data_IF_548776890837
#
_entry.id   IF_548776890837
#
_cell.length_a   1.000
_cell.length_b   1.000
_cell.length_c   1.000
_cell.angle_alpha   90.00
_cell.angle_beta   90.00
_cell.angle_gamma   90.00
#
_symmetry.space_group_name_H-M   'P 1'
#
loop_
_entity.id
_entity.type
_entity.pdbx_description
1 polymer ?
#
# COMPACT_ATOMS: atom_id res chain seq x y z
N UNK A 1 -5.61 -21.43 16.54
CA UNK A 1 -6.33 -20.09 16.79
C UNK A 1 -5.36 -18.96 16.37
N UNK A 2 -5.46 -18.10 15.93
CA UNK A 2 -5.02 -17.00 15.18
C UNK A 2 -4.50 -15.55 15.90
N UNK A 3 -3.65 -15.18 16.33
CA UNK A 3 -3.67 -14.03 17.22
C UNK A 3 -3.98 -12.95 16.03
N UNK A 4 -4.44 -11.20 16.93
CA UNK A 4 -4.63 -10.41 16.38
C UNK A 4 -3.65 -9.94 15.52
N UNK A 5 -4.05 -9.52 13.98
CA UNK A 5 -2.93 -8.58 13.05
C UNK A 5 -3.59 -8.03 12.48
N UNK A 6 -3.80 -6.63 12.93
CA UNK A 6 -4.61 -5.94 11.79
C UNK A 6 -4.14 -4.61 11.94
N UNK A 7 -4.32 -3.92 10.59
CA UNK A 7 -3.33 -2.96 10.59
C UNK A 7 -4.54 -1.82 9.61
N UNK A 8 -4.93 -0.49 10.03
CA UNK A 8 -5.81 0.60 9.25
C UNK A 8 -4.81 1.48 9.37
N UNK A 9 -4.88 2.35 7.81
CA UNK A 9 -4.04 3.70 7.66
C UNK A 9 -4.73 4.00 6.59
N UNK A 10 -4.21 5.26 6.31
CA UNK A 10 -5.04 6.22 4.93
C UNK A 10 -3.86 7.01 4.72
N UNK A 11 -3.83 7.57 3.46
CA UNK A 11 -2.22 8.14 2.74
C UNK A 11 -2.68 8.24 1.27
N UNK A 12 -1.38 8.51 0.97
CA UNK A 12 -1.42 8.76 -0.61
C UNK A 12 -0.52 8.17 -1.50
N UNK A 13 -0.43 7.33 -2.53
CA UNK A 13 -0.01 6.95 -3.58
C UNK A 13 0.87 7.82 -4.39
N UNK A 14 2.40 6.97 -3.86
CA UNK A 14 3.54 7.61 -4.44
C UNK A 14 3.37 7.41 -5.50
N UNK A 15 3.42 6.55 -6.35
CA UNK A 15 3.34 6.21 -7.64
C UNK A 15 2.01 5.38 -8.10
N UNK A 16 1.93 5.13 -9.26
CA UNK A 16 1.30 4.32 -9.59
C UNK A 16 1.41 2.93 -9.33
N UNK A 17 0.31 2.07 -8.94
CA UNK A 17 0.03 0.88 -8.68
C UNK A 17 1.32 -0.35 -9.43
N UNK A 18 1.80 -1.41 -8.96
CA UNK A 18 2.82 -2.08 -9.83
C UNK A 18 2.05 -3.05 -10.24
N UNK A 19 1.62 -3.68 -11.57
CA UNK A 19 0.88 -4.94 -11.33
C UNK A 19 1.51 -5.95 -11.95
N UNK A 20 1.35 -7.14 -11.94
CA UNK A 20 2.04 -8.22 -12.05
C UNK A 20 1.41 -9.42 -12.22
N UNK A 21 1.35 -9.76 -13.33
CA UNK A 21 0.64 -10.95 -13.95
C UNK A 21 1.50 -12.00 -13.21
N UNK A 22 0.82 -13.19 -13.32
CA UNK A 22 1.08 -14.93 -13.06
C UNK A 22 0.93 -15.67 -14.03
N UNK A 23 1.69 -16.74 -14.32
CA UNK A 23 1.03 -17.77 -15.62
C UNK A 23 0.35 -18.34 -14.81
N UNK A 24 0.05 -18.38 -13.78
CA UNK A 24 -1.18 -18.96 -12.96
C UNK A 24 -2.23 -18.52 -13.52
N UNK A 25 -2.13 -17.21 -13.60
CA UNK A 25 -3.34 -16.15 -13.49
C UNK A 25 -3.67 -15.87 -12.24
N UNK A 26 -2.64 -15.50 -11.52
CA UNK A 26 -2.61 -14.88 -10.29
C UNK A 26 -2.56 -13.38 -10.96
N UNK A 27 -2.48 -12.61 -9.96
CA UNK A 27 -2.48 -10.89 -10.63
C UNK A 27 -2.13 -10.32 -9.29
N UNK A 28 -0.99 -9.49 -8.83
CA UNK A 28 -0.56 -8.68 -7.76
C UNK A 28 -0.29 -7.59 -8.01
N UNK A 29 -0.34 -6.35 -7.01
CA UNK A 29 -0.60 -5.47 -7.13
C UNK A 29 0.26 -4.75 -6.19
N UNK A 30 1.75 -3.88 -6.15
CA UNK A 30 1.89 -3.38 -5.14
C UNK A 30 1.94 -1.81 -5.19
N UNK A 31 1.69 -1.24 -3.94
CA UNK A 31 1.42 -0.20 -3.52
C UNK A 31 2.71 0.71 -2.53
N UNK A 32 2.41 1.86 -2.58
CA UNK A 32 3.69 2.58 -1.95
C UNK A 32 2.80 3.54 -1.46
N UNK A 33 2.49 3.68 0.08
CA UNK A 33 1.63 4.46 0.71
C UNK A 33 1.88 5.77 1.59
N UNK A 34 2.24 6.61 1.22
CA UNK A 34 2.56 7.84 2.56
C UNK A 34 1.58 8.40 3.32
N UNK A 35 1.93 8.32 4.37
CA UNK A 35 1.09 8.54 5.33
C UNK A 35 1.49 9.95 6.23
N UNK A 36 1.38 10.73 6.38
CA UNK A 36 1.43 11.71 6.57
C UNK A 36 1.24 12.00 8.25
N UNK A 37 2.36 12.81 8.79
CA UNK A 37 2.42 12.75 10.27
C UNK A 37 2.85 14.36 10.93
N UNK A 38 2.80 14.84 11.43
CA UNK A 38 2.84 15.89 11.90
C UNK A 38 3.84 16.14 13.34
N UNK A 39 4.94 16.19 12.98
CA UNK A 39 6.14 16.38 14.48
C UNK A 39 6.35 17.75 14.59
N UNK A 40 5.56 17.95 16.21
CA UNK A 40 5.59 18.70 16.74
C UNK A 40 6.72 19.65 17.13
N UNK A 41 7.59 18.37 17.24
CA UNK A 41 8.88 18.85 18.60
C UNK A 41 9.78 19.58 16.89
N UNK A 42 9.68 19.03 15.28
CA UNK A 42 10.12 19.63 14.16
C UNK A 42 9.66 20.68 13.66
N UNK A 43 8.27 21.16 14.40
CA UNK A 43 6.97 21.65 13.63
C UNK A 43 7.37 21.76 12.46
N UNK A 44 6.96 20.65 11.62
CA UNK A 44 7.09 20.03 10.36
C UNK A 44 6.43 18.68 9.85
N UNK A 45 6.12 18.45 8.74
CA UNK A 45 5.26 17.23 8.68
C UNK A 45 6.62 16.23 8.44
N UNK A 46 6.30 14.84 8.41
CA UNK A 46 6.55 13.71 7.67
C UNK A 46 6.01 12.90 7.32
N UNK A 47 6.67 12.25 6.68
CA UNK A 47 6.01 10.70 5.41
C UNK A 47 6.45 10.02 6.06
N UNK A 48 5.41 8.50 6.55
CA UNK A 48 6.02 7.38 6.90
C UNK A 48 5.71 6.37 5.46
N UNK A 49 6.49 5.97 4.93
CA UNK A 49 5.83 5.08 3.56
C UNK A 49 5.36 3.81 3.52
N UNK A 50 4.83 3.05 3.81
CA UNK A 50 4.03 2.02 3.42
C UNK A 50 3.87 1.01 2.37
N UNK A 51 4.29 -0.22 2.57
CA UNK A 51 4.38 -0.82 1.32
C UNK A 51 3.32 -1.62 1.65
N UNK A 52 2.63 -2.07 0.35
CA UNK A 52 1.25 -2.48 0.50
C UNK A 52 0.69 -3.90 -0.64
N UNK A 53 -0.10 -4.60 -0.56
CA UNK A 53 -0.08 -5.46 -1.21
C UNK A 53 -1.31 -6.41 -1.69
N UNK A 54 -1.62 -6.32 -2.88
CA UNK A 54 -3.20 -7.20 -2.87
C UNK A 54 -3.21 -8.40 -3.99
N UNK A 55 -4.05 -8.40 -3.78
CA UNK A 55 -4.03 -10.22 -4.87
C UNK A 55 -5.14 -9.81 -5.39
N UNK A 56 -5.31 -10.75 -7.04
CA UNK A 56 -6.81 -10.78 -6.89
C UNK A 56 -7.33 -10.30 -7.77
N UNK A 57 -8.86 -10.25 -7.14
CA UNK A 57 -9.68 -9.09 -7.46
C UNK A 57 -9.26 -8.14 -7.05
N UNK A 58 -9.22 -7.81 -6.10
CA UNK A 58 -8.73 -6.98 -5.41
C UNK A 58 -7.49 -6.05 -5.95
N UNK A 59 -6.96 -6.83 -6.65
CA UNK A 59 -5.40 -5.66 -7.43
C UNK A 59 -6.28 -5.62 -8.84
N UNK A 60 -7.05 -6.45 -9.41
CA UNK A 60 -7.23 -5.41 -10.84
C UNK A 60 -7.96 -4.89 -10.50
N UNK A 61 -9.10 -4.13 -9.51
CA UNK A 61 -9.74 -2.72 -9.26
C UNK A 61 -8.87 -2.04 -8.73
N UNK A 62 -7.77 -2.25 -8.06
CA UNK A 62 -6.89 -1.29 -7.50
C UNK A 62 -6.00 -0.41 -8.92
N UNK A 63 -5.81 -1.74 -9.76
CA UNK A 63 -4.75 -1.75 -10.70
C UNK A 63 -5.58 -0.72 -11.83
N UNK A 64 -7.21 -0.48 -12.25
CA UNK A 64 -7.87 0.11 -13.14
C UNK A 64 -8.21 1.33 -12.21
N UNK A 65 -8.31 1.76 -11.10
CA UNK A 65 -8.83 2.96 -10.26
C UNK A 65 -8.22 3.40 -9.59
N UNK A 66 -6.58 3.07 -9.21
CA UNK A 66 -5.84 4.16 -8.69
C UNK A 66 -4.93 4.99 -9.05
N UNK A 67 -4.30 5.68 -9.04
CA UNK A 67 -3.19 6.68 -9.82
C UNK A 67 -2.60 6.92 -8.49
N UNK A 68 -1.07 7.74 -9.31
CA UNK A 68 -0.28 8.46 -8.00
C UNK A 68 -1.04 9.65 -7.39
N UNK A 69 -0.52 9.76 -6.47
CA UNK A 69 -1.45 11.05 -5.75
C UNK A 69 -2.89 10.74 -5.01
N UNK A 70 -3.69 9.36 -5.21
CA UNK A 70 -4.87 8.94 -4.87
C UNK A 70 -4.89 8.82 -3.37
N UNK A 71 -5.89 9.18 -2.56
CA UNK A 71 -5.90 9.07 -1.33
C UNK A 71 -6.61 7.58 -1.15
N UNK A 72 -6.02 6.61 -0.40
CA UNK A 72 -6.32 5.56 -0.42
C UNK A 72 -6.55 5.16 1.30
N UNK A 73 -7.41 4.19 1.54
CA UNK A 73 -7.43 4.20 3.24
C UNK A 73 -7.51 2.32 3.11
N UNK A 74 -6.61 1.89 3.58
CA UNK A 74 -6.83 0.20 3.52
C UNK A 74 -6.78 -0.18 5.01
N UNK A 75 -7.27 -1.38 4.78
CA UNK A 75 -7.20 -2.13 6.23
C UNK A 75 -6.66 -3.86 5.93
N UNK A 76 -5.82 -3.97 6.55
CA UNK A 76 -5.25 -5.50 6.22
C UNK A 76 -4.19 -6.11 7.71
N UNK A 77 -3.42 -6.89 6.88
CA UNK A 77 -2.26 -7.57 7.95
C UNK A 77 -0.73 -7.43 8.13
N UNK A 78 0.13 -6.88 8.74
CA UNK A 78 1.01 -6.64 8.33
C UNK A 78 1.68 -7.69 8.66
N UNK A 79 2.94 -8.65 7.11
CA UNK A 79 3.52 -9.27 6.94
C UNK A 79 4.98 -9.53 6.61
N UNK A 80 5.44 -10.52 6.50
CA UNK A 80 7.39 -10.41 6.80
C UNK A 80 7.57 -11.57 5.81
N UNK A 81 8.08 -10.86 4.90
CA UNK A 81 8.35 -11.94 3.93
C UNK A 81 10.52 -12.29 4.42
N UNK A 82 11.00 -13.30 4.43
CA UNK A 82 12.19 -13.46 4.57
C UNK A 82 13.15 -14.12 3.41
N UNK A 83 14.38 -13.29 2.71
CA UNK A 83 15.06 -14.02 1.38
C UNK A 83 16.14 -13.32 1.57
N UNK A 84 17.29 -14.46 0.97
CA UNK A 84 18.28 -14.01 0.84
C UNK A 84 18.81 -12.96 -0.48
N UNK A 85 19.81 -12.34 -0.04
CA UNK A 85 20.19 -11.30 -1.56
C UNK A 85 21.20 -11.70 -1.95
N UNK A 86 21.69 -11.51 -2.92
CA UNK A 86 22.75 -11.89 -3.82
C UNK A 86 24.37 -12.26 -3.23
N UNK A 87 24.08 -11.36 -2.28
CA UNK A 87 25.28 -11.94 -1.06
C UNK A 87 25.23 -12.75 -0.45
N UNK A 88 24.00 -13.56 -0.61
CA UNK A 88 24.09 -14.70 0.83
C UNK A 88 23.06 -13.91 2.14
N UNK A 89 23.29 -12.73 2.33
CA UNK A 89 23.15 -12.40 3.77
C UNK A 89 21.45 -12.54 3.63
N UNK A 90 21.22 -12.27 4.61
CA UNK A 90 19.31 -12.72 5.19
C UNK A 90 18.58 -11.24 5.17
N UNK A 91 17.65 -11.19 4.52
CA UNK A 91 16.92 -9.56 4.28
C UNK A 91 15.44 -10.04 4.53
N UNK A 92 14.62 -9.02 5.08
CA UNK A 92 13.11 -9.00 5.17
C UNK A 92 12.57 -8.18 4.79
N UNK A 93 11.45 -8.14 4.25
CA UNK A 93 10.43 -6.87 3.71
C UNK A 93 9.20 -6.82 4.91
N UNK A 94 8.76 -6.26 5.10
CA UNK A 94 7.57 -5.81 5.54
C UNK A 94 6.55 -5.32 5.02
N UNK A 95 5.47 -6.01 4.88
CA UNK A 95 4.47 -5.15 3.76
C UNK A 95 2.62 -5.44 4.10
N UNK A 96 1.92 -4.63 4.20
CA UNK A 96 0.64 -4.65 4.61
C UNK A 96 -0.07 -5.89 3.45
N UNK A 97 -0.49 -6.63 3.75
CA UNK A 97 -1.68 -7.45 3.05
C UNK A 97 -2.81 -6.74 3.14
N UNK A 98 -3.36 -6.69 1.81
CA UNK A 98 -4.78 -5.51 2.00
C UNK A 98 -5.85 -6.46 1.76
N UNK A 99 -6.74 -6.52 2.90
CA UNK A 99 -8.08 -7.04 2.64
C UNK A 99 -9.05 -6.22 2.23
N UNK A 100 -9.26 -5.47 2.88
CA UNK A 100 -10.38 -3.70 2.54
C UNK A 100 -9.46 -2.74 2.04
N UNK A 101 -9.88 -2.14 1.13
CA UNK A 101 -9.39 -0.79 0.49
C UNK A 101 -10.45 0.17 0.01
N UNK A 102 -10.35 1.11 -0.11
CA UNK A 102 -11.21 2.47 0.04
C UNK A 102 -10.17 3.59 -0.91
N UNK A 103 -10.44 3.84 -2.45
CA UNK A 103 -9.91 4.77 -3.36
C UNK A 103 -10.82 6.00 -3.32
N UNK A 104 -9.46 7.43 -3.07
CA UNK A 104 -10.60 8.00 -3.68
C UNK A 104 -9.41 9.05 -4.40
N UNK A 105 -9.52 9.07 -5.69
CA UNK A 105 -8.84 9.49 -6.65
C UNK A 105 -8.85 11.03 -6.70
N UNK A 106 -9.89 12.05 -6.31
CA UNK A 106 -9.86 13.09 -6.47
C UNK A 106 -9.53 14.21 -5.66
N UNK A 107 -9.08 14.08 -6.07
CA UNK A 107 -9.17 15.78 -5.75
C UNK A 107 -9.72 16.94 -6.08
N UNK A 108 -10.86 17.18 -5.85
CA UNK A 108 -11.43 17.98 -6.53
C UNK A 108 -11.36 19.11 -6.78
N UNK A 109 -10.98 19.54 -7.13
CA UNK A 109 -10.92 20.45 -6.82
C UNK A 109 -11.94 21.10 -7.52
N UNK A 110 -12.15 20.94 -7.73
CA UNK A 110 -12.84 20.99 -8.25
C UNK A 110 -13.36 21.17 -8.32
N UNK A 111 -13.82 21.01 -8.36
CA UNK A 111 -13.96 20.87 -8.30
C UNK A 111 -14.84 20.64 -7.82
N UNK A 112 -14.87 21.11 -7.46
CA UNK A 112 -15.59 19.84 -7.55
C UNK A 112 -16.13 20.45 -6.93
N UNK A 113 -16.16 20.53 -7.20
CA UNK A 113 -16.56 20.04 -7.06
C UNK A 113 -16.64 19.92 -6.72
#
# INVERSE_FOLDING_TARGET
>A
MSDINTICISGRLGEDPKVKYFESGSVKVDLSIGVNRYNAKKKDEEVTWHKAVAWGKKAEFIAEVAKTGALVCIQGSVQKDTYQDENGNNRASVYILVEEIKVTNKRNKDGDQ
#
